data_IF_114468655498
#
_entry.id   IF_114468655498
#
_cell.length_a   1.000
_cell.length_b   1.000
_cell.length_c   1.000
_cell.angle_alpha   90.00
_cell.angle_beta   90.00
_cell.angle_gamma   90.00
#
_symmetry.space_group_name_H-M   'P 1'
#
loop_
_entity.id
_entity.type
_entity.pdbx_description
1 polymer ?
#
# COMPACT_ATOMS: atom_id res chain seq x y z
N UNK A 1 -28.99 13.05 -10.38
CA UNK A 1 -29.96 13.14 -9.16
C UNK A 1 -30.54 11.97 -8.70
N UNK A 2 -31.64 11.60 -7.73
CA UNK A 2 -32.23 10.80 -7.32
C UNK A 2 -33.11 10.83 -7.98
N UNK A 3 -33.97 9.30 -8.75
CA UNK A 3 -34.99 9.59 -9.33
C UNK A 3 -35.81 8.14 -8.64
N UNK A 4 -35.34 7.57 -8.16
CA UNK A 4 -36.17 6.02 -6.82
C UNK A 4 -35.47 5.34 -5.77
N UNK A 5 -36.08 4.96 -4.89
CA UNK A 5 -35.67 4.48 -3.64
C UNK A 5 -36.96 3.29 -3.64
N UNK A 6 -36.20 2.36 -3.92
CA UNK A 6 -36.87 0.98 -3.11
C UNK A 6 -36.88 0.16 -2.06
N UNK A 7 -36.87 -0.20 -0.99
CA UNK A 7 -37.05 -0.88 0.40
C UNK A 7 -38.08 -1.48 0.32
N UNK A 8 -36.77 -2.56 0.68
CA UNK A 8 -37.86 -3.95 0.97
C UNK A 8 -36.83 -4.45 3.02
N UNK A 9 -37.96 -4.85 3.71
CA UNK A 9 -37.72 -5.33 4.95
C UNK A 9 -36.69 -4.64 5.57
N UNK A 10 -37.00 -3.26 6.18
CA UNK A 10 -36.07 -2.56 6.67
C UNK A 10 -36.86 -2.07 7.75
N UNK A 11 -36.45 -2.58 8.95
CA UNK A 11 -37.02 -2.16 10.56
C UNK A 11 -38.88 -2.36 10.49
N UNK A 12 -39.27 -1.32 10.24
CA UNK A 12 -40.82 -1.36 9.93
C UNK A 12 -41.42 -1.35 9.18
N UNK A 13 -40.79 -1.15 7.97
CA UNK A 13 -41.03 -0.97 6.35
C UNK A 13 -41.28 -2.68 5.91
N UNK A 14 -41.96 -3.37 5.16
CA UNK A 14 -41.79 -4.34 4.56
C UNK A 14 -41.72 -4.09 2.84
N UNK A 15 -42.78 -3.36 2.44
CA UNK A 15 -42.04 -2.80 1.22
C UNK A 15 -42.53 -1.39 0.79
N UNK A 16 -41.54 -0.56 0.32
CA UNK A 16 -41.77 0.77 0.15
C UNK A 16 -41.16 1.28 -0.88
N UNK A 17 -41.91 1.78 -2.25
CA UNK A 17 -41.40 2.30 -3.48
C UNK A 17 -41.90 4.16 -3.38
N UNK A 18 -40.68 4.66 -3.75
CA UNK A 18 -41.14 5.91 -3.78
C UNK A 18 -39.86 6.47 -5.35
N UNK A 19 -40.80 7.42 -6.18
CA UNK A 19 -40.25 7.95 -7.12
C UNK A 19 -40.55 9.69 -6.87
N UNK A 20 -39.10 9.80 -7.15
CA UNK A 20 -38.69 11.43 -7.18
C UNK A 20 -38.70 11.85 -8.20
N UNK A 21 -39.60 13.22 -7.87
CA UNK A 21 -39.45 14.67 -9.43
C UNK A 21 -38.43 15.10 -9.15
N UNK A 22 -38.29 15.62 -10.46
CA UNK A 22 -36.84 16.73 -10.28
C UNK A 22 -37.39 18.27 -9.39
N UNK A 23 -36.34 19.05 -8.52
CA UNK A 23 -36.57 19.85 -7.77
C UNK A 23 -36.53 19.24 -6.38
N UNK A 24 -37.64 20.26 -5.91
CA UNK A 24 -38.00 20.04 -4.29
C UNK A 24 -38.82 19.00 -4.24
N UNK A 25 -38.45 18.30 -3.47
CA UNK A 25 -39.93 16.75 -2.73
C UNK A 25 -39.35 16.67 -1.36
N UNK A 26 -40.74 16.94 -0.59
CA UNK A 26 -41.12 16.74 0.65
C UNK A 26 -41.81 15.83 1.54
N UNK A 27 -40.76 15.24 2.03
CA UNK A 27 -41.13 13.88 2.75
C UNK A 27 -41.65 14.31 4.35
N UNK A 28 -43.57 14.20 4.22
CA UNK A 28 -43.75 14.64 5.47
C UNK A 28 -44.83 13.65 6.29
N UNK A 29 -44.45 13.53 8.01
CA UNK A 29 -45.35 12.36 8.38
C UNK A 29 -45.03 12.67 9.90
N UNK A 30 -45.72 12.28 11.19
CA UNK A 30 -45.42 12.15 12.26
C UNK A 30 -44.42 11.77 12.29
N UNK A 31 -43.55 12.30 14.24
CA UNK A 31 -42.55 12.18 14.48
C UNK A 31 -41.68 10.87 15.03
N UNK A 32 -40.64 10.39 14.35
CA UNK A 32 -40.20 9.36 15.15
C UNK A 32 -39.84 8.15 13.96
N UNK A 33 -39.96 7.34 13.67
CA UNK A 33 -39.89 6.04 12.65
C UNK A 33 -39.41 6.44 11.22
N UNK A 34 -40.42 6.93 10.49
CA UNK A 34 -40.62 6.28 8.87
C UNK A 34 -39.23 7.77 8.23
N UNK A 35 -39.00 8.77 8.65
CA UNK A 35 -38.04 9.36 8.19
C UNK A 35 -37.07 9.52 8.36
N UNK A 36 -36.56 8.31 9.52
CA UNK A 36 -35.20 8.05 9.56
C UNK A 36 -34.48 7.18 8.59
N UNK A 37 -35.99 5.90 8.90
CA UNK A 37 -35.77 4.89 8.20
C UNK A 37 -35.05 4.90 7.01
N UNK A 38 -36.11 6.00 6.43
CA UNK A 38 -35.97 5.91 4.40
C UNK A 38 -34.34 6.75 4.53
N UNK A 39 -34.06 7.81 5.68
CA UNK A 39 -32.83 8.26 5.28
C UNK A 39 -31.09 6.89 5.48
N UNK A 40 -31.84 6.38 6.82
CA UNK A 40 -30.44 4.89 6.87
C UNK A 40 -30.60 4.04 5.92
N UNK A 41 -31.81 3.81 4.92
CA UNK A 41 -31.83 3.28 3.63
C UNK A 41 -31.21 3.86 3.04
N UNK A 42 -31.28 5.19 2.49
CA UNK A 42 -30.55 6.37 1.44
C UNK A 42 -28.79 5.74 1.85
N UNK A 43 -28.86 6.21 2.87
CA UNK A 43 -27.46 5.83 3.72
C UNK A 43 -26.52 4.40 3.57
N UNK A 44 -27.16 3.36 3.30
CA UNK A 44 -27.10 1.92 3.21
C UNK A 44 -26.71 1.88 1.70
N UNK A 45 -27.14 2.56 0.54
CA UNK A 45 -26.92 2.52 -0.99
C UNK A 45 -25.66 3.27 -1.23
N UNK A 46 -25.68 4.63 -0.31
CA UNK A 46 -24.39 5.62 -0.18
C UNK A 46 -22.93 4.78 0.51
N UNK A 47 -23.21 3.49 1.12
CA UNK A 47 -21.95 2.89 1.86
C UNK A 47 -21.78 3.25 2.94
N UNK A 48 -23.03 3.35 4.19
CA UNK A 48 -22.78 3.56 5.23
C UNK A 48 -22.98 2.13 5.76
N UNK A 49 -22.26 2.06 6.90
CA UNK A 49 -22.23 0.92 7.53
C UNK A 49 -23.83 -0.34 7.78
N UNK A 50 -23.75 -1.13 7.44
CA UNK A 50 -24.96 -2.09 7.24
C UNK A 50 -25.14 -2.95 8.60
N UNK A 51 -25.73 -2.41 9.27
CA UNK A 51 -26.41 -3.27 10.93
C UNK A 51 -27.04 -4.09 10.79
N UNK A 52 -27.49 -5.44 11.32
CA UNK A 52 -28.51 -6.46 10.58
C UNK A 52 -29.25 -6.27 11.81
N UNK A 53 -29.25 -5.29 12.69
CA UNK A 53 -30.49 -5.05 13.79
C UNK A 53 -31.40 -3.76 12.31
N UNK A 54 -31.11 -3.46 11.57
CA UNK A 54 -31.86 -3.19 10.41
C UNK A 54 -33.01 -3.99 9.32
N UNK A 55 -32.87 -5.20 9.99
CA UNK A 55 -33.69 -6.05 9.36
C UNK A 55 -34.80 -6.22 9.64
N UNK A 56 -36.08 -6.51 9.40
CA UNK A 56 -37.13 -6.28 10.00
C UNK A 56 -37.45 -7.81 10.69
N UNK A 57 -38.20 -7.60 11.87
CA UNK A 57 -38.06 -8.85 12.21
C UNK A 57 -38.75 -10.04 12.37
N UNK A 58 -38.73 -10.86 12.00
CA UNK A 58 -39.26 -12.28 11.05
C UNK A 58 -38.24 -12.15 9.68
N UNK A 59 -37.89 -11.21 9.21
CA UNK A 59 -37.53 -11.62 7.79
C UNK A 59 -35.83 -11.74 7.69
N UNK A 60 -35.35 -12.80 6.70
CA UNK A 60 -34.13 -13.37 6.57
C UNK A 60 -32.99 -12.36 6.18
N UNK A 61 -33.57 -11.12 5.55
CA UNK A 61 -32.74 -10.20 4.66
C UNK A 61 -33.67 -9.18 4.71
N UNK A 62 -32.50 -8.00 4.20
CA UNK A 62 -33.24 -6.49 3.51
C UNK A 62 -32.39 -6.52 2.48
N UNK A 63 -32.96 -5.44 1.67
CA UNK A 63 -33.33 -5.07 0.60
C UNK A 63 -33.00 -3.39 -0.35
N UNK A 64 -32.25 -2.95 -0.24
CA UNK A 64 -32.60 -1.48 -0.65
C UNK A 64 -31.73 -0.88 -2.20
N UNK A 65 -32.87 -0.32 -2.78
CA UNK A 65 -32.04 -0.05 -4.38
C UNK A 65 -32.03 1.40 -4.71
N UNK A 66 -31.73 2.07 -5.04
CA UNK A 66 -31.68 3.24 -5.80
C UNK A 66 -30.95 3.81 -7.04
N UNK A 67 -32.13 4.51 -7.76
CA UNK A 67 -31.87 5.05 -8.94
C UNK A 67 -31.39 6.13 -8.92
N UNK A 68 -30.53 6.59 -9.80
CA UNK A 68 -29.97 7.50 -9.73
C UNK A 68 -29.31 8.45 -11.38
N UNK A 69 -30.16 9.67 -11.79
CA UNK A 69 -29.77 9.85 -13.02
C UNK A 69 -28.07 9.95 -13.49
N UNK A 70 -27.49 9.16 -14.39
CA UNK A 70 -26.08 9.81 -14.81
C UNK A 70 -25.61 10.76 -15.09
N UNK A 71 -25.18 11.84 -14.39
CA UNK A 71 -24.72 13.27 -14.66
C UNK A 71 -23.46 13.03 -15.62
N UNK A 72 -23.45 13.38 -16.91
CA UNK A 72 -22.65 13.76 -17.82
C UNK A 72 -21.28 14.61 -17.41
N UNK A 73 -21.77 15.45 -16.43
CA UNK A 73 -20.49 16.90 -16.37
C UNK A 73 -20.12 16.30 -15.02
N UNK A 74 -20.24 15.03 -14.09
CA UNK A 74 -20.22 14.74 -12.84
C UNK A 74 -18.53 14.23 -13.22
N UNK A 75 -17.32 14.74 -13.87
CA UNK A 75 -16.09 14.07 -14.19
C UNK A 75 -15.28 13.34 -12.94
N UNK A 76 -15.36 13.99 -11.83
CA UNK A 76 -14.62 12.64 -10.49
C UNK A 76 -15.48 11.80 -10.84
N UNK A 77 -16.86 11.42 -10.81
CA UNK A 77 -17.08 10.26 -10.48
C UNK A 77 -16.96 9.58 -11.81
N UNK A 78 -17.05 10.02 -12.66
CA UNK A 78 -16.64 9.23 -14.30
C UNK A 78 -15.55 8.63 -14.28
N UNK A 79 -14.37 9.09 -13.91
CA UNK A 79 -12.93 8.92 -13.69
C UNK A 79 -12.68 8.26 -12.68
N UNK A 80 -13.62 7.88 -11.53
CA UNK A 80 -14.09 6.80 -10.49
C UNK A 80 -14.30 5.88 -11.21
N UNK A 81 -15.38 6.03 -11.73
CA UNK A 81 -16.01 4.52 -12.31
C UNK A 81 -15.37 3.77 -13.82
N UNK A 82 -14.16 4.78 -14.43
CA UNK A 82 -13.77 4.72 -15.57
C UNK A 82 -12.64 3.79 -14.85
N UNK A 83 -11.49 3.95 -13.42
CA UNK A 83 -10.69 3.39 -13.09
C UNK A 83 -11.09 2.15 -12.50
N UNK A 84 -12.02 1.80 -12.20
CA UNK A 84 -12.86 0.62 -11.16
C UNK A 84 -14.00 -0.30 -13.01
N UNK A 85 -13.51 0.07 -14.28
CA UNK A 85 -14.17 -0.93 -14.82
C UNK A 85 -15.26 -0.68 -14.96
N UNK A 86 -16.32 0.16 -14.21
CA UNK A 86 -17.84 0.23 -13.84
C UNK A 86 -17.93 1.38 -15.26
N UNK A 87 -19.24 1.10 -15.86
CA UNK A 87 -19.87 2.02 -16.84
C UNK A 87 -21.58 2.51 -16.39
N UNK A 88 -21.79 3.53 -16.25
CA UNK A 88 -22.86 4.25 -15.08
C UNK A 88 -24.08 3.68 -16.58
N UNK A 89 -23.67 4.07 -17.70
CA UNK A 89 -24.87 4.18 -18.64
C UNK A 89 -25.77 5.39 -18.56
N UNK A 90 -27.20 5.18 -19.19
CA UNK A 90 -28.06 6.60 -18.58
C UNK A 90 -28.65 6.35 -17.51
N UNK A 91 -27.63 5.38 -16.37
CA UNK A 91 -28.76 5.48 -15.10
C UNK A 91 -27.45 4.39 -14.28
N UNK A 92 -27.19 5.62 -13.13
CA UNK A 92 -26.59 4.40 -12.07
C UNK A 92 -27.84 3.62 -10.91
N UNK A 93 -28.09 2.27 -11.08
CA UNK A 93 -28.53 1.36 -10.20
C UNK A 93 -27.64 0.85 -9.08
N UNK A 94 -27.93 1.46 -8.15
CA UNK A 94 -27.09 0.64 -6.87
C UNK A 94 -28.33 0.06 -5.63
N UNK A 95 -27.62 -1.56 -5.77
CA UNK A 95 -28.61 -2.15 -4.82
C UNK A 95 -27.62 -2.93 -3.84
N UNK A 96 -27.95 -2.90 -2.39
CA UNK A 96 -27.67 -3.18 -1.44
C UNK A 96 -28.40 -4.30 -1.16
N UNK A 97 -28.09 -5.33 -0.47
CA UNK A 97 -28.75 -6.83 0.27
C UNK A 97 -27.66 -7.31 1.49
N UNK A 98 -28.35 -7.33 2.51
CA UNK A 98 -27.76 -7.43 3.79
C UNK A 98 -28.73 -9.00 4.36
N UNK A 99 -28.14 -9.76 4.91
CA UNK A 99 -28.76 -11.22 5.23
C UNK A 99 -27.60 -10.94 6.55
N UNK A 100 -29.09 -12.13 7.55
CA UNK A 100 -29.30 -12.08 9.21
C UNK A 100 -27.54 -12.42 9.74
N UNK A 101 -27.26 -13.17 8.63
CA UNK A 101 -25.50 -13.51 9.09
C UNK A 101 -24.51 -12.55 8.99
N UNK A 102 -25.29 -11.50 8.68
CA UNK A 102 -24.48 -10.42 8.74
C UNK A 102 -23.27 -10.22 7.26
N UNK A 103 -23.93 -11.30 6.37
CA UNK A 103 -22.98 -10.98 4.88
C UNK A 103 -23.87 -10.22 4.32
N UNK A 104 -23.21 -9.16 3.33
CA UNK A 104 -23.96 -8.52 2.18
C UNK A 104 -23.14 -8.68 0.83
N UNK A 105 -24.25 -8.37 -0.41
CA UNK A 105 -23.74 -7.89 -1.56
C UNK A 105 -24.55 -6.45 -2.22
N UNK A 106 -23.49 -5.93 -2.61
CA UNK A 106 -23.60 -4.68 -3.21
C UNK A 106 -23.31 -4.85 -4.55
N UNK A 107 -24.69 -4.34 -5.51
CA UNK A 107 -24.22 -4.50 -6.84
C UNK A 107 -24.32 -2.76 -7.14
N UNK A 108 -23.83 -2.35 -8.38
CA UNK A 108 -23.72 -1.30 -9.38
C UNK A 108 -24.04 -1.76 -10.52
N UNK A 109 -25.40 -1.34 -10.92
CA UNK A 109 -25.37 -1.57 -12.65
C UNK A 109 -25.30 -2.86 -12.89
N UNK A 110 -25.79 -4.21 -11.59
CA UNK A 110 -26.11 -5.55 -11.75
C UNK A 110 -24.56 -6.45 -11.83
N UNK A 111 -22.98 -5.54 -11.60
CA UNK A 111 -21.91 -5.55 -11.36
C UNK A 111 -21.75 -5.95 -9.85
N UNK A 112 -21.00 -6.95 -9.02
CA UNK A 112 -21.14 -6.91 -7.86
C UNK A 112 -19.82 -6.18 -7.69
N UNK A 113 -19.92 -4.95 -6.59
CA UNK A 113 -18.60 -3.73 -5.91
C UNK A 113 -18.67 -3.90 -4.50
N UNK A 114 -17.51 -3.67 -3.71
CA UNK A 114 -16.60 -3.84 -2.78
C UNK A 114 -17.49 -2.26 -1.78
N UNK A 115 -17.72 -2.28 -0.30
CA UNK A 115 -18.39 -1.53 0.25
C UNK A 115 -17.16 -0.01 0.25
N UNK A 116 -16.09 -0.32 0.34
CA UNK A 116 -15.14 0.67 0.17
C UNK A 116 -15.61 1.25 -1.39
N UNK A 117 -15.32 0.92 -2.10
CA UNK A 117 -16.26 1.46 -3.53
C UNK A 117 -17.24 2.33 -3.32
N UNK A 118 -18.06 1.18 -3.32
CA UNK A 118 -19.71 2.32 -2.63
C UNK A 118 -19.80 3.25 -2.07
N UNK A 119 -18.78 3.35 -1.10
CA UNK A 119 -18.86 5.14 0.01
C UNK A 119 -18.02 5.84 -0.80
N UNK A 120 -17.13 5.46 -1.94
CA UNK A 120 -16.55 6.66 -2.48
C UNK A 120 -17.16 7.22 -3.98
N UNK A 121 -18.46 5.77 -4.67
CA UNK A 121 -19.27 6.18 -5.48
C UNK A 121 -20.42 7.46 -4.70
N UNK A 122 -20.87 6.91 -3.70
CA UNK A 122 -21.54 7.91 -2.84
C UNK A 122 -21.49 8.78 -2.40
N UNK A 123 -20.41 9.43 -2.65
CA UNK A 123 -19.77 10.88 -2.41
C UNK A 123 -20.14 12.09 -3.04
N UNK A 124 -19.97 11.26 -4.66
CA UNK A 124 -20.08 12.02 -5.47
C UNK A 124 -21.85 12.22 -6.22
N UNK A 125 -22.69 11.61 -5.44
CA UNK A 125 -24.32 10.82 -5.99
C UNK A 125 -24.98 11.59 -4.82
N UNK A 126 -25.31 11.86 -3.75
CA UNK A 126 -25.87 12.45 -2.85
C UNK A 126 -25.04 12.97 -1.67
N UNK A 127 -25.44 13.91 -0.93
CA UNK A 127 -24.87 14.82 0.01
C UNK A 127 -26.14 14.54 1.13
N UNK A 128 -26.28 14.07 2.04
CA UNK A 128 -26.87 14.27 3.15
C UNK A 128 -26.26 14.88 4.64
N UNK A 129 -27.48 15.86 4.58
CA UNK A 129 -27.05 16.69 6.09
C UNK A 129 -28.61 16.20 6.86
N UNK A 130 -27.66 15.35 7.59
CA UNK A 130 -28.89 14.84 8.49
C UNK A 130 -28.26 15.48 10.34
N UNK A 131 -29.02 15.53 11.47
CA UNK A 131 -29.40 15.91 12.75
C UNK A 131 -27.31 15.77 13.30
N UNK A 132 -27.09 14.50 12.85
CA UNK A 132 -25.68 13.90 13.51
C UNK A 132 -24.71 13.45 12.01
N UNK A 133 -25.04 13.96 10.87
CA UNK A 133 -24.35 13.66 9.94
C UNK A 133 -23.61 14.94 9.18
N UNK A 134 -22.73 15.78 9.66
CA UNK A 134 -22.32 17.22 9.19
C UNK A 134 -20.69 16.76 8.74
N UNK A 135 -20.78 15.07 8.04
CA UNK A 135 -19.50 15.03 8.10
C UNK A 135 -18.03 16.05 7.21
N UNK A 136 -19.26 15.98 5.71
CA UNK A 136 -18.41 17.07 4.79
C UNK A 136 -18.34 18.32 5.38
N UNK A 137 -18.64 19.66 6.03
CA UNK A 137 -18.46 20.52 7.01
C UNK A 137 -17.24 20.44 7.81
N UNK A 138 -17.36 19.27 8.73
CA UNK A 138 -16.84 19.60 10.33
C UNK A 138 -15.29 18.71 9.72
N UNK A 139 -15.07 18.18 8.78
CA UNK A 139 -14.07 18.02 8.57
C UNK A 139 -13.08 18.89 7.33
N UNK A 140 -12.02 19.48 8.58
CA UNK A 140 -11.48 20.98 7.67
C UNK A 140 -10.62 20.50 6.61
N UNK A 141 -10.29 19.09 6.54
CA UNK A 141 -9.84 18.80 5.26
C UNK A 141 -10.61 19.12 3.69
N UNK A 142 -11.56 19.33 3.99
CA UNK A 142 -12.58 19.33 2.09
C UNK A 142 -12.84 20.85 3.13
N UNK A 143 -12.66 21.57 3.65
CA UNK A 143 -13.26 22.70 3.52
C UNK A 143 -12.64 23.84 2.50
N UNK A 144 -10.90 23.55 1.92
CA UNK A 144 -10.46 24.08 0.67
C UNK A 144 -11.28 23.39 -0.65
N UNK A 145 -11.57 22.29 -0.86
CA UNK A 145 -12.12 22.00 -2.04
C UNK A 145 -13.77 22.27 -2.32
N UNK A 146 -14.36 22.46 -1.13
CA UNK A 146 -15.29 23.11 -1.18
C UNK A 146 -15.47 24.74 -1.69
N UNK A 147 -14.27 25.09 -0.91
CA UNK A 147 -14.37 26.73 -1.22
C UNK A 147 -13.49 27.03 -2.74
N UNK A 148 -13.13 26.37 -3.39
CA UNK A 148 -12.48 26.06 -4.55
C UNK A 148 -13.45 25.37 -5.67
N UNK A 149 -14.51 24.88 -5.43
CA UNK A 149 -15.41 24.81 -6.14
C UNK A 149 -16.61 25.84 -6.19
N UNK A 150 -16.64 26.15 -4.93
CA UNK A 150 -17.39 27.67 -5.42
C UNK A 150 -16.77 28.41 -5.95
N UNK A 151 -15.49 29.00 -6.10
CA UNK A 151 -14.55 30.07 -6.62
C UNK A 151 -14.21 29.64 -7.68
N UNK A 152 -14.97 28.44 -8.82
CA UNK A 152 -15.00 28.31 -9.72
C UNK A 152 -13.48 28.59 -10.58
N UNK A 153 -12.62 29.00 -10.15
CA UNK A 153 -11.32 29.13 -10.61
C UNK A 153 -10.60 27.07 -11.50
N UNK A 154 -10.91 26.41 -12.32
CA UNK A 154 -10.42 25.47 -12.63
C UNK A 154 -9.08 24.86 -12.68
N UNK A 155 -8.65 26.49 -13.90
CA UNK A 155 -7.37 26.78 -14.75
C UNK A 155 -6.17 27.00 -13.74
N UNK A 156 -6.34 28.06 -12.66
CA UNK A 156 -5.75 28.21 -11.35
C UNK A 156 -5.49 27.06 -10.70
N UNK A 157 -6.54 26.68 -10.37
CA UNK A 157 -6.06 25.23 -9.25
C UNK A 157 -5.17 24.05 -10.25
N UNK A 158 -5.60 23.86 -11.36
CA UNK A 158 -4.96 23.08 -12.20
C UNK A 158 -2.81 23.52 -12.65
N UNK A 159 -2.83 24.54 -12.86
CA UNK A 159 -1.52 25.02 -12.45
C UNK A 159 -1.02 25.56 -11.48
N UNK A 160 -1.76 25.04 -9.97
CA UNK A 160 -1.12 25.29 -8.86
C UNK A 160 -0.75 23.76 -8.81
N UNK A 161 -1.52 22.81 -9.15
CA UNK A 161 -1.29 21.33 -8.82
C UNK A 161 -0.25 20.95 -9.35
N UNK A 162 0.18 21.09 -10.73
CA UNK A 162 1.44 21.15 -11.81
C UNK A 162 2.40 21.62 -11.38
N UNK A 163 2.44 23.04 -10.64
CA UNK A 163 3.71 23.44 -10.14
C UNK A 163 3.83 22.90 -8.74
N UNK A 164 3.27 22.27 -8.39
CA UNK A 164 3.40 21.67 -6.98
C UNK A 164 4.24 19.97 -7.07
N UNK A 165 3.52 19.47 -8.35
CA UNK A 165 3.83 18.38 -9.14
C UNK A 165 5.67 18.69 -9.37
N UNK A 166 5.92 19.44 -10.39
CA UNK A 166 7.21 20.17 -10.51
C UNK A 166 8.12 20.31 -9.35
N UNK A 167 7.86 20.84 -8.40
CA UNK A 167 8.14 21.05 -7.33
C UNK A 167 8.60 20.05 -6.59
N UNK A 168 7.69 18.92 -6.45
CA UNK A 168 8.02 17.95 -5.91
C UNK A 168 8.52 17.38 -6.73
N UNK A 169 9.07 16.66 -7.66
CA UNK A 169 9.91 15.89 -8.42
C UNK A 169 11.14 16.43 -8.53
N UNK A 170 11.37 18.00 -9.06
CA UNK A 170 12.54 19.03 -8.48
C UNK A 170 13.17 18.62 -7.21
N UNK A 171 12.57 18.45 -5.90
CA UNK A 171 12.90 18.49 -4.92
C UNK A 171 13.77 16.93 -4.67
N UNK A 172 12.61 16.13 -5.23
CA UNK A 172 13.30 14.59 -5.02
C UNK A 172 14.25 14.19 -5.40
N UNK A 173 14.52 14.51 -7.13
CA UNK A 173 15.93 14.92 -7.91
C UNK A 173 16.96 15.53 -7.19
N UNK A 174 16.93 16.43 -6.88
CA UNK A 174 17.86 17.14 -5.38
C UNK A 174 18.53 16.45 -4.50
N UNK A 175 17.73 15.69 -3.53
CA UNK A 175 17.58 14.74 -2.64
C UNK A 175 18.48 13.83 -3.00
N UNK A 176 18.08 13.31 -4.19
CA UNK A 176 19.03 12.05 -4.70
C UNK A 176 19.95 12.47 -5.51
N UNK A 177 20.50 13.58 -5.83
CA UNK A 177 21.41 13.52 -6.56
C UNK A 177 22.80 14.22 -5.57
N UNK A 178 22.21 14.96 -4.21
CA UNK A 178 23.06 14.58 -2.97
C UNK A 178 23.62 13.71 -2.38
N UNK A 179 22.56 12.43 -1.94
CA UNK A 179 22.81 11.25 -1.55
C UNK A 179 24.09 10.59 -2.98
N UNK A 180 23.62 10.68 -3.97
CA UNK A 180 24.88 10.05 -4.89
C UNK A 180 26.00 10.87 -4.94
N UNK A 181 26.11 11.91 -5.14
CA UNK A 181 27.73 12.99 -4.68
C UNK A 181 28.37 12.27 -3.32
N UNK A 182 27.22 11.82 -2.31
CA UNK A 182 28.07 11.37 -0.95
C UNK A 182 28.52 10.15 -1.09
N UNK A 183 27.54 9.27 -1.42
CA UNK A 183 28.18 7.90 -2.38
C UNK A 183 29.51 7.62 -2.80
N UNK A 184 29.44 8.94 -3.96
CA UNK A 184 30.72 8.85 -4.75
C UNK A 184 32.07 9.22 -3.76
N UNK A 185 31.77 9.77 -3.29
CA UNK A 185 32.90 10.84 -2.28
C UNK A 185 33.86 9.82 -1.62
N UNK A 186 32.33 9.06 -0.73
CA UNK A 186 32.67 7.66 0.02
C UNK A 186 33.30 6.17 -0.66
N UNK A 187 33.07 6.71 -1.61
CA UNK A 187 33.90 5.66 -2.91
C UNK A 187 35.09 6.14 -3.37
N UNK A 188 34.97 7.00 -3.77
CA UNK A 188 36.12 7.85 -4.26
C UNK A 188 37.50 7.38 -3.31
N UNK A 189 36.84 7.75 -1.76
CA UNK A 189 37.77 7.39 -0.19
C UNK A 189 38.36 6.44 -0.17
N UNK A 190 37.85 5.14 -0.52
CA UNK A 190 37.95 3.88 -0.59
C UNK A 190 38.90 3.27 -1.76
N UNK A 191 38.43 3.93 -2.30
CA UNK A 191 39.14 3.88 -3.69
C UNK A 191 40.69 3.90 -3.44
N UNK A 192 40.84 5.39 -3.10
CA UNK A 192 41.75 6.21 -3.15
C UNK A 192 43.18 5.43 -2.18
N UNK A 193 42.52 4.67 -0.71
CA UNK A 193 42.85 3.95 0.19
C UNK A 193 43.10 2.37 -0.45
N UNK A 194 42.83 2.05 -1.48
CA UNK A 194 43.27 0.46 -1.74
C UNK A 194 44.19 1.10 -2.51
N UNK A 195 44.14 2.06 -3.73
CA UNK A 195 45.28 2.25 -4.61
C UNK A 195 46.81 2.82 -3.88
N UNK A 196 46.25 3.23 -2.83
CA UNK A 196 47.94 3.34 -2.00
C UNK A 196 48.58 2.60 -1.16
N UNK A 197 47.57 1.30 -0.73
CA UNK A 197 47.64 0.06 -0.50
C UNK A 197 48.53 -0.82 -1.40
N UNK A 198 47.93 -0.75 -2.70
CA UNK A 198 48.18 -1.58 -3.79
C UNK A 198 49.84 -1.37 -4.07
N UNK A 199 49.69 0.24 -4.13
CA UNK A 199 51.48 1.00 -4.94
C UNK A 199 52.62 0.46 -3.24
N UNK A 200 51.96 0.68 -2.50
CA UNK A 200 52.94 0.07 -0.91
C UNK A 200 53.13 -1.16 -1.02
N UNK A 201 52.10 -2.08 -1.17
CA UNK A 201 52.71 -3.67 -1.54
C UNK A 201 53.68 -4.01 -2.95
N UNK A 202 53.37 -3.14 -4.03
CA UNK A 202 53.72 -3.04 -5.20
C UNK A 202 54.08 -4.55 -6.15
N UNK A 203 53.00 -4.97 -5.73
CA UNK A 203 53.18 -6.40 -6.70
C UNK A 203 53.58 -6.39 -7.96
N UNK A 204 54.40 -7.96 -7.82
CA UNK A 204 55.12 -7.35 -9.20
C UNK A 204 54.82 -9.23 -10.44
N UNK A 205 54.43 -9.26 -11.40
CA UNK A 205 53.52 -9.84 -12.05
C UNK A 205 54.59 -11.47 -11.74
N UNK A 206 53.85 -12.78 -11.16
CA UNK A 206 54.53 -13.75 -11.22
C UNK A 206 55.08 -13.79 -9.53
N UNK A 207 55.29 -12.86 -8.62
CA UNK A 207 55.62 -12.66 -7.45
C UNK A 207 54.30 -13.92 -6.72
N UNK A 208 53.37 -14.17 -6.80
CA UNK A 208 52.26 -15.02 -6.29
C UNK A 208 52.92 -16.44 -6.19
N UNK A 209 53.32 -16.94 -7.79
CA UNK A 209 53.55 -18.22 -7.79
C UNK A 209 55.37 -18.23 -7.18
N UNK A 210 56.23 -17.45 -7.76
CA UNK A 210 56.99 -17.62 -6.38
C UNK A 210 57.57 -17.62 -5.08
N UNK A 211 56.64 -16.78 -4.62
CA UNK A 211 56.55 -16.48 -2.91
C UNK A 211 55.72 -17.77 -2.55
N UNK A 212 54.46 -18.45 -3.01
CA UNK A 212 53.85 -19.89 -3.08
C UNK A 212 55.06 -21.14 -3.00
N UNK A 213 55.76 -20.97 -4.28
CA UNK A 213 56.80 -21.61 -4.64
C UNK A 213 58.05 -21.84 -3.06
N UNK A 214 58.38 -21.03 -2.92
CA UNK A 214 59.07 -20.30 -1.34
C UNK A 214 58.82 -21.10 -0.55
N UNK A 215 57.08 -20.37 -0.13
CA UNK A 215 56.62 -20.90 1.28
C UNK A 215 56.52 -22.90 1.18
N UNK A 216 56.34 -23.31 0.23
CA UNK A 216 56.06 -24.68 0.01
C UNK A 216 57.69 -25.48 0.22
N UNK A 217 58.75 -24.92 -0.13
CA UNK A 217 59.90 -25.17 -0.12
C UNK A 217 60.20 -25.25 1.49
N UNK A 218 60.16 -23.57 2.30
CA UNK A 218 60.81 -23.54 3.67
C UNK A 218 59.60 -24.72 4.32
N UNK A 219 58.31 -24.67 4.31
CA UNK A 219 57.43 -25.72 4.58
C UNK A 219 57.97 -27.20 4.72
N UNK A 220 58.72 -27.54 3.79
CA UNK A 220 58.95 -28.59 3.45
C UNK A 220 60.41 -28.92 4.37
N UNK A 221 61.57 -27.52 4.47
CA UNK A 221 62.58 -27.19 5.38
C UNK A 221 62.46 -27.71 6.61
N UNK A 222 61.34 -27.12 7.33
CA UNK A 222 60.89 -27.23 8.64
C UNK A 222 60.18 -28.73 9.09
N UNK A 223 59.58 -29.56 7.93
CA UNK A 223 59.27 -30.87 8.05
C UNK A 223 60.74 -31.52 8.19
N UNK A 224 61.45 -31.44 7.18
CA UNK A 224 62.49 -32.10 7.51
C UNK A 224 63.31 -31.96 8.59
N UNK A 225 63.70 -30.82 8.91
CA UNK A 225 64.27 -29.90 10.54
C UNK A 225 63.47 -31.00 11.37
N UNK A 226 62.42 -31.02 11.83
CA UNK A 226 61.51 -31.50 12.84
C UNK A 226 62.07 -33.06 12.89
N UNK A 227 61.68 -33.76 11.56
CA UNK A 227 62.15 -35.22 11.08
C UNK A 227 63.26 -35.66 11.87
N UNK A 228 64.81 -34.67 11.12
CA UNK A 228 66.11 -34.78 11.68
C UNK A 228 65.95 -34.30 13.49
N UNK A 229 65.53 -33.36 13.75
CA UNK A 229 65.33 -33.57 14.94
C UNK A 229 64.67 -34.50 16.16
N UNK A 230 63.55 -34.90 15.63
CA UNK A 230 63.35 -36.28 16.22
C UNK A 230 63.99 -37.40 16.01
N UNK A 231 64.65 -37.57 14.83
CA UNK A 231 65.44 -38.88 14.68
C UNK A 231 66.86 -38.61 15.87
N UNK A 232 67.46 -37.40 16.02
CA UNK A 232 68.62 -37.09 16.67
C UNK A 232 68.57 -37.02 17.90
N UNK A 233 66.64 -36.94 18.42
CA UNK A 233 66.31 -37.35 20.05
C UNK A 233 66.04 -38.47 20.13
N UNK A 234 65.57 -39.47 19.53
CA UNK A 234 65.84 -40.50 19.43
C UNK A 234 67.13 -41.47 19.53
N UNK A 235 67.87 -40.85 18.78
CA UNK A 235 69.72 -41.48 18.97
C UNK A 235 69.95 -41.37 20.09
N UNK A 236 69.95 -40.17 20.35
CA UNK A 236 70.12 -39.40 21.82
C UNK A 236 70.17 -39.83 22.99
N UNK A 237 68.45 -39.98 22.78
CA UNK A 237 67.61 -39.82 24.08
C UNK A 237 67.30 -41.25 24.65
N UNK A 238 67.79 -41.99 23.93
CA UNK A 238 67.64 -44.00 23.98
C UNK A 238 68.49 -44.61 23.93
N UNK A 239 69.60 -45.10 25.00
CA UNK A 239 70.97 -46.07 25.19
C UNK A 239 71.90 -45.70 24.01
N UNK A 240 72.60 -45.07 24.37
CA UNK A 240 74.36 -44.63 23.86
C UNK A 240 74.30 -45.66 22.61
N UNK A 241 73.93 -45.41 21.48
CA UNK A 241 74.03 -46.29 20.25
C UNK A 241 75.61 -47.22 19.47
N UNK A 242 76.25 -46.37 19.99
CA UNK A 242 77.57 -46.35 20.04
C UNK A 242 78.38 -47.58 21.30
N UNK A 243 77.47 -47.65 22.55
CA UNK A 243 77.87 -48.13 23.03
C UNK A 243 76.81 -50.01 23.45
N UNK A 244 75.78 -50.30 22.35
CA UNK A 244 74.97 -51.04 21.72
C UNK A 244 75.97 -51.82 20.35
N UNK A 245 76.35 -51.11 20.19
CA UNK A 245 77.37 -51.71 18.67
C UNK A 245 78.96 -52.16 19.69
N UNK A 246 79.59 -51.43 19.88
CA UNK A 246 80.39 -51.95 21.03
C UNK A 246 80.24 -53.18 21.74
N UNK A 247 78.75 -53.65 22.03
CA UNK A 247 78.58 -54.80 22.90
C UNK A 247 78.32 -56.05 21.52
N UNK A 248 77.73 -55.28 20.68
CA UNK A 248 77.69 -56.81 19.59
C UNK A 248 78.74 -56.87 18.31
N UNK A 249 80.18 -56.46 18.97
CA UNK A 249 81.54 -56.76 18.28
C UNK A 249 82.25 -57.76 19.43
#
# INVERSE_FOLDING_TARGET
MLQSLSIRNVVLIDKLDIDFKPQLSVLTGETGAGKSILLDSLGLVLGKRAETSLIRQGEDKLSVTAIFDAEPDNRPLQELLAENELDAGDEIIIKRVLNRDGKGKIFFNDQPISAKLLKDIGKYLVEIHGQFDNQGLLNPANHRDVLDAYGSYPQLLNAVKNAYHEYKAAAKARISAEENVTKAKEEEDNLRHWVKELERINPVKGEEAELSGRRQELMHAEKIMESLNYAYAALTQGRDVQSAIRQAQ
#
